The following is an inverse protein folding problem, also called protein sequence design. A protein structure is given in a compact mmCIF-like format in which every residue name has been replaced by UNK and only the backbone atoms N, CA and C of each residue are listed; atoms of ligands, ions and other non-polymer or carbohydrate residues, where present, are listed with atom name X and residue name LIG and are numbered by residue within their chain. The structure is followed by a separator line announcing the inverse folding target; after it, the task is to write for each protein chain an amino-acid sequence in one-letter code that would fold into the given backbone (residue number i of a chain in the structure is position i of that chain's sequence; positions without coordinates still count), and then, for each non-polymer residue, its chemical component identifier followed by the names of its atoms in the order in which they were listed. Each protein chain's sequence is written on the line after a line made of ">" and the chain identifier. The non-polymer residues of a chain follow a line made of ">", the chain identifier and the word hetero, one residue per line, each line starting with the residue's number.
data_IF_739520171382
#
_entry.id   IF_739520171382
#
_cell.length_a   1.000
_cell.length_b   1.000
_cell.length_c   1.000
_cell.angle_alpha   90.00
_cell.angle_beta   90.00
_cell.angle_gamma   90.00
#
_symmetry.space_group_name_H-M   'P 1'
#
loop_
_entity.id
_entity.type
_entity.pdbx_description
1 polymer ?
#
# COMPACT_ATOMS: atom_id res chain seq x y z
N UNK A 1 22.89 5.88 6.07
CA UNK A 1 21.88 5.63 5.47
C UNK A 1 22.12 4.79 4.66
N UNK A 2 21.48 3.93 4.72
CA UNK A 2 21.88 2.71 3.57
C UNK A 2 19.89 2.08 3.01
N UNK A 3 20.15 1.97 1.80
CA UNK A 3 18.87 0.97 1.16
C UNK A 3 19.45 -0.23 0.85
N UNK A 4 18.44 -1.12 0.77
CA UNK A 4 18.78 -2.52 0.00
C UNK A 4 17.11 -3.10 -0.39
N UNK A 5 17.12 -3.88 -1.41
CA UNK A 5 16.44 -4.26 -2.45
C UNK A 5 15.86 -5.51 -1.47
N UNK A 6 14.87 -6.26 -0.44
CA UNK A 6 14.74 -7.20 -0.37
C UNK A 6 13.65 -8.39 -0.95
N UNK A 7 13.05 -7.95 -1.90
CA UNK A 7 12.39 -8.78 -2.87
C UNK A 7 12.07 -7.56 -3.82
N UNK A 8 11.93 -8.52 -4.55
CA UNK A 8 11.28 -7.85 -6.28
C UNK A 8 10.54 -9.09 -7.26
N UNK A 9 9.44 -8.81 -7.60
CA UNK A 9 8.65 -9.71 -8.85
C UNK A 9 8.45 -8.46 -10.19
N UNK A 10 9.19 -8.75 -10.62
CA UNK A 10 8.97 -8.07 -12.06
C UNK A 10 8.43 -8.96 -13.36
N UNK A 11 8.35 -9.93 -13.14
CA UNK A 11 8.08 -11.45 -13.86
C UNK A 11 6.86 -11.20 -14.62
N UNK A 12 6.25 -11.08 -13.02
CA UNK A 12 4.59 -11.23 -13.64
C UNK A 12 3.90 -9.83 -14.27
N UNK A 13 3.72 -9.79 -15.33
CA UNK A 13 2.61 -8.46 -15.66
C UNK A 13 1.57 -8.29 -15.19
N UNK A 14 0.92 -9.22 -14.25
CA UNK A 14 -0.52 -8.53 -13.53
C UNK A 14 0.37 -8.01 -12.24
N UNK A 15 0.72 -8.33 -11.75
CA UNK A 15 1.68 -8.36 -10.50
C UNK A 15 2.83 -7.91 -10.26
N UNK A 16 3.35 -6.80 -10.19
CA UNK A 16 4.86 -6.01 -9.89
C UNK A 16 4.90 -5.39 -8.57
N UNK A 17 6.41 -5.80 -8.24
CA UNK A 17 6.38 -5.47 -6.33
C UNK A 17 8.11 -5.71 -6.03
N UNK A 18 8.23 -4.58 -5.64
CA UNK A 18 9.48 -3.99 -5.34
C UNK A 18 9.68 -3.79 -3.66
N UNK A 19 9.97 -4.47 -3.09
CA UNK A 19 10.15 -3.93 -1.28
C UNK A 19 11.63 -3.51 -0.82
N UNK A 20 11.91 -2.65 -0.46
CA UNK A 20 13.28 -2.14 0.07
C UNK A 20 13.40 -2.05 1.58
N UNK A 21 14.49 -2.39 2.11
CA UNK A 21 14.57 -2.38 3.67
C UNK A 21 15.75 -0.68 3.66
N UNK A 22 15.45 -0.29 4.11
CA UNK A 22 15.93 1.36 4.18
C UNK A 22 16.09 1.81 6.18
N UNK A 23 17.90 1.09 6.37
CA UNK A 23 18.46 1.08 7.72
C UNK A 23 19.24 2.94 7.70
N UNK A 24 18.51 3.22 8.77
CA UNK A 24 19.70 4.14 9.47
C UNK A 24 20.38 3.88 10.86
N UNK A 25 21.30 4.63 11.59
CA UNK A 25 21.81 4.21 12.72
C UNK A 25 20.61 3.80 13.71
N UNK A 26 19.33 4.57 13.68
CA UNK A 26 18.45 4.20 14.83
C UNK A 26 16.81 3.84 14.31
N UNK A 27 16.72 3.75 13.63
CA UNK A 27 15.04 3.29 12.99
C UNK A 27 15.93 2.04 11.58
N UNK A 28 14.92 1.35 11.29
CA UNK A 28 14.92 0.38 10.48
C UNK A 28 13.22 0.40 9.48
N UNK A 29 12.75 0.56 8.62
CA UNK A 29 11.92 0.42 8.01
C UNK A 29 11.75 -0.21 6.40
N UNK A 30 10.62 -0.88 6.21
CA UNK A 30 10.41 -1.35 4.72
C UNK A 30 9.56 -0.26 4.02
N UNK A 31 9.73 -0.33 2.83
CA UNK A 31 8.74 0.28 1.91
C UNK A 31 8.60 -0.63 0.86
N UNK A 32 7.06 -1.14 0.70
CA UNK A 32 6.81 -1.93 -0.53
C UNK A 32 5.97 -1.16 -1.63
N UNK A 33 6.63 -1.09 -2.80
CA UNK A 33 5.38 -0.46 -3.69
C UNK A 33 5.34 -1.95 -4.79
N UNK A 34 3.58 -1.83 -5.31
CA UNK A 34 2.91 -2.86 -5.65
C UNK A 34 1.71 -2.15 -7.05
N UNK A 35 2.14 -2.80 -7.94
CA UNK A 35 1.09 -2.37 -9.18
C UNK A 35 0.52 -3.72 -9.82
N UNK A 36 -0.53 -3.73 -9.34
CA UNK A 36 -1.47 -5.14 -9.43
C UNK A 36 -2.65 -4.36 -10.68
N UNK A 37 -2.43 -4.32 -12.08
CA UNK A 37 -3.38 -3.74 -13.23
C UNK A 37 -4.48 -4.14 -13.54
N UNK A 38 -4.97 -5.27 -13.06
CA UNK A 38 -6.27 -6.67 -12.65
C UNK A 38 -6.63 -6.92 -11.43
N UNK A 39 -5.74 -6.21 -10.68
CA UNK A 39 -5.96 -6.87 -8.95
C UNK A 39 -5.17 -7.97 -8.69
N UNK A 40 -4.94 -8.47 -7.54
CA UNK A 40 -4.54 -9.97 -6.74
C UNK A 40 -4.71 -10.56 -6.63
N UNK A 41 -4.46 -11.89 -6.04
CA UNK A 41 -5.10 -13.18 -5.03
C UNK A 41 -4.38 -12.57 -3.77
N UNK A 42 -5.10 -12.37 -2.48
CA UNK A 42 -4.72 -12.56 -1.22
C UNK A 42 -3.54 -13.00 -0.69
N UNK A 43 -3.63 -14.21 -1.17
CA UNK A 43 -3.02 -15.35 -0.97
C UNK A 43 -0.98 -15.24 -1.40
N UNK A 44 -1.00 -14.69 -2.55
CA UNK A 44 0.13 -14.18 -2.67
C UNK A 44 0.79 -12.95 -2.11
N UNK A 45 -0.33 -12.22 -1.61
CA UNK A 45 0.40 -10.77 -0.81
C UNK A 45 0.79 -10.80 0.45
N UNK A 46 -0.20 -12.29 1.16
CA UNK A 46 0.18 -12.95 2.37
C UNK A 46 1.75 -13.41 2.59
N UNK A 47 1.79 -14.26 1.51
CA UNK A 47 3.16 -14.92 1.47
C UNK A 47 4.27 -13.74 1.68
N UNK A 48 4.12 -12.78 1.01
CA UNK A 48 5.17 -11.70 0.78
C UNK A 48 5.60 -10.66 1.88
N UNK A 49 4.09 -10.28 2.37
CA UNK A 49 4.15 -10.07 3.64
C UNK A 49 3.96 -10.37 4.58
N UNK A 50 4.11 -11.93 4.89
CA UNK A 50 4.26 -12.48 6.31
C UNK A 50 6.06 -12.84 6.54
N UNK A 51 7.08 -12.62 5.84
CA UNK A 51 8.36 -12.34 5.78
C UNK A 51 8.59 -10.81 6.21
N UNK A 52 8.15 -9.78 5.94
CA UNK A 52 8.63 -8.73 6.24
C UNK A 52 8.75 -8.08 7.51
N UNK A 53 9.58 -7.02 7.86
CA UNK A 53 9.63 -6.47 9.13
C UNK A 53 9.20 -5.15 9.19
N UNK A 54 8.47 -5.12 10.82
CA UNK A 54 7.98 -3.76 10.74
C UNK A 54 9.25 -3.01 11.83
N UNK A 55 8.48 -1.67 11.33
CA UNK A 55 7.27 -1.26 10.62
C UNK A 55 7.58 -1.66 8.57
N UNK A 56 6.27 -1.47 8.24
CA UNK A 56 6.59 -2.34 7.30
C UNK A 56 5.21 -0.77 6.91
N UNK A 57 5.49 0.17 5.37
CA UNK A 57 4.95 0.92 4.49
C UNK A 57 4.43 -0.04 3.03
N UNK A 58 2.91 0.23 2.59
CA UNK A 58 2.91 -0.67 1.48
C UNK A 58 2.10 1.02 0.81
N UNK A 59 2.43 0.93 -0.63
CA UNK A 59 1.91 1.96 -1.44
C UNK A 59 1.71 0.58 -2.48
N UNK A 60 1.05 1.32 -3.21
CA UNK A 60 0.77 0.86 -4.92
C UNK A 60 -0.29 0.94 -5.52
N UNK A 61 -0.78 0.94 -6.87
CA UNK A 61 -2.00 0.73 -7.28
C UNK A 61 -2.23 -0.76 -7.42
N UNK A 62 -3.49 -1.13 -6.63
CA UNK A 62 -4.04 -2.42 -6.45
C UNK A 62 -4.98 -2.60 -7.57
N UNK A 63 -5.70 -1.48 -8.21
CA UNK A 63 -7.04 -2.00 -8.95
C UNK A 63 -8.02 -2.49 -8.10
N UNK A 64 -8.39 -2.41 -6.70
CA UNK A 64 -9.03 -2.79 -6.06
C UNK A 64 -10.42 -1.75 -5.84
N UNK A 65 -10.81 -2.25 -6.21
CA UNK A 65 -12.58 -1.09 -5.77
C UNK A 65 -13.44 -1.28 -4.19
N UNK A 66 -13.57 -0.62 -3.90
CA UNK A 66 -14.57 -1.42 -2.47
C UNK A 66 -15.01 0.38 -2.01
N UNK A 67 -16.35 0.36 -1.52
CA UNK A 67 -16.63 1.34 -1.10
C UNK A 67 -16.46 1.74 0.57
N UNK A 68 -15.25 0.88 1.24
CA UNK A 68 -14.62 1.62 2.46
C UNK A 68 -13.96 2.79 2.10
N UNK A 69 -13.05 2.72 0.73
CA UNK A 69 -11.52 3.58 0.06
C UNK A 69 -12.29 4.43 -0.81
N UNK A 70 -13.77 4.32 -0.81
CA UNK A 70 -14.71 5.39 -1.62
C UNK A 70 -14.58 5.38 -3.47
N UNK A 71 -14.93 4.00 -3.51
CA UNK A 71 -15.43 3.17 -4.97
C UNK A 71 -17.24 2.85 -4.39
N UNK A 72 -16.99 2.95 -5.38
CA UNK A 72 -18.46 2.72 -5.56
C UNK A 72 -19.48 1.57 -5.80
N UNK A 73 -18.41 0.86 -6.00
CA UNK A 73 -18.82 -1.06 -5.67
C UNK A 73 -17.81 -1.49 -4.87
N UNK A 74 -17.89 -2.79 -4.38
CA UNK A 74 -17.01 -3.58 -3.98
C UNK A 74 -16.72 -4.75 -4.58
N UNK A 75 -15.83 -5.45 -4.93
CA UNK A 75 -15.31 -6.53 -5.55
C UNK A 75 -15.08 -7.78 -4.33
N UNK A 76 -15.39 -9.14 -4.61
CA UNK A 76 -14.58 -9.76 -3.74
C UNK A 76 -13.30 -9.81 -3.76
N UNK A 77 -12.21 -9.51 -4.32
CA UNK A 77 -10.83 -9.62 -3.90
C UNK A 77 -10.56 -8.36 -2.95
N UNK A 78 -11.52 -7.20 -3.14
CA UNK A 78 -11.12 -6.14 -2.11
C UNK A 78 -12.16 -6.35 -0.81
N UNK A 79 -13.27 -7.20 -0.80
CA UNK A 79 -13.46 -7.57 0.88
C UNK A 79 -12.26 -8.57 1.56
N UNK A 80 -11.73 -9.41 0.76
CA UNK A 80 -10.72 -10.25 1.23
C UNK A 80 -9.52 -9.55 1.75
N UNK A 81 -9.15 -8.52 0.58
CA UNK A 81 -7.87 -8.01 0.98
C UNK A 81 -8.47 -6.86 2.72
N UNK A 82 -9.59 -6.27 2.71
CA UNK A 82 -10.18 -5.89 3.83
C UNK A 82 -10.05 -6.44 4.83
N UNK A 83 -10.78 -7.49 4.96
CA UNK A 83 -10.66 -8.41 6.10
C UNK A 83 -9.33 -9.01 6.38
N UNK A 84 -8.29 -9.44 5.60
CA UNK A 84 -6.89 -9.39 5.93
C UNK A 84 -6.59 -8.41 6.53
N UNK A 85 -6.55 -6.88 6.31
CA UNK A 85 -6.17 -5.64 6.39
C UNK A 85 -6.97 -5.67 7.87
N UNK A 86 -7.66 -5.74 8.20
CA UNK A 86 -8.30 -5.48 9.46
C UNK A 86 -7.45 -6.34 10.56
N UNK A 87 -7.32 -7.78 10.44
CA UNK A 87 -6.52 -9.03 10.97
C UNK A 87 -5.01 -8.79 10.78
N UNK A 88 -4.33 -7.75 10.09
CA UNK A 88 -2.65 -8.01 10.05
C UNK A 88 -2.15 -6.54 10.59
N UNK A 89 -3.06 -6.25 11.33
CA UNK A 89 -2.58 -4.55 12.17
C UNK A 89 -2.28 -3.53 11.38
N UNK A 90 -2.74 -3.66 10.47
CA UNK A 90 -2.62 -2.34 9.22
C UNK A 90 -3.46 -1.62 9.80
N UNK A 91 -2.79 -0.55 8.98
CA UNK A 91 -3.82 1.02 9.57
C UNK A 91 -4.28 1.58 7.72
N UNK A 92 -5.30 2.05 7.24
CA UNK A 92 -5.05 2.77 5.83
C UNK A 92 -5.46 4.13 6.38
N UNK A 93 -4.44 4.91 5.03
CA UNK A 93 -3.98 5.95 5.29
C UNK A 93 -4.54 7.07 4.07
N UNK A 94 -5.75 6.32 3.34
CA UNK A 94 -6.79 6.94 2.56
C UNK A 94 -7.43 8.45 3.07
N UNK A 95 -7.15 8.98 2.20
CA UNK A 95 -8.31 10.23 2.72
C UNK A 95 -9.21 9.97 1.65
N UNK A 96 -10.52 10.41 1.42
CA UNK A 96 -11.47 10.26 0.58
C UNK A 96 -11.53 10.95 -0.67
N UNK A 97 -10.04 11.20 -1.32
CA UNK A 97 -10.43 11.87 -2.67
C UNK A 97 -10.05 10.60 -3.33
N UNK A 98 -10.61 10.71 -4.98
CA UNK A 98 -10.73 10.55 -5.95
C UNK A 98 -8.94 10.42 -6.05
N UNK A 99 -7.86 9.01 -6.82
CA UNK A 99 -6.99 9.17 -7.20
C UNK A 99 -6.61 8.70 -8.15
N UNK A 100 -8.03 8.35 -9.02
CA UNK A 100 -7.45 8.30 -10.50
C UNK A 100 -9.13 8.71 -11.46
N UNK A 101 -8.67 9.76 -12.07
CA UNK A 101 -9.40 11.16 -12.60
C UNK A 101 -9.00 10.96 -14.14
N UNK A 102 -9.83 10.05 -14.88
CA UNK A 102 -9.85 9.99 -16.41
C UNK A 102 -11.02 10.85 -17.26
N UNK A 103 -11.05 11.20 -18.34
CA UNK A 103 -12.18 11.95 -19.20
C UNK A 103 -13.44 11.89 -18.85
N UNK A 104 -13.63 10.63 -18.43
CA UNK A 104 -15.15 10.19 -18.62
C UNK A 104 -15.34 9.27 -17.25
N UNK A 105 -14.36 9.11 -16.45
CA UNK A 105 -14.59 8.41 -15.00
C UNK A 105 -13.75 8.67 -14.32
N UNK A 106 -14.51 8.84 -13.31
CA UNK A 106 -13.77 8.96 -11.58
C UNK A 106 -14.10 7.76 -10.95
N UNK A 107 -12.89 7.03 -10.80
CA UNK A 107 -12.30 6.10 -10.00
C UNK A 107 -11.76 6.24 -9.42
N UNK A 108 -12.08 5.55 -7.84
CA UNK A 108 -11.04 5.22 -6.77
C UNK A 108 -10.10 4.44 -6.81
N UNK A 109 -8.77 4.63 -6.95
CA UNK A 109 -8.09 3.57 -7.97
C UNK A 109 -7.42 3.57 -6.12
N UNK A 110 -7.07 2.12 -5.61
CA UNK A 110 -6.39 2.27 -4.12
C UNK A 110 -4.77 2.60 -4.21
N UNK A 111 -4.43 4.30 -3.74
CA UNK A 111 -3.20 4.61 -3.40
C UNK A 111 -2.94 4.52 -1.82
N UNK A 112 -3.39 3.35 -1.29
CA UNK A 112 -3.59 2.72 0.31
C UNK A 112 -2.07 2.97 0.76
N UNK A 113 -1.17 3.80 1.04
CA UNK A 113 -0.86 3.61 2.46
C UNK A 113 -0.99 2.95 3.38
N UNK A 114 -0.39 1.56 3.68
CA UNK A 114 -1.11 1.02 4.60
C UNK A 114 0.32 0.86 5.77
N UNK A 115 0.40 1.09 7.22
CA UNK A 115 1.41 0.69 8.20
C UNK A 115 0.64 -0.35 9.41
N UNK A 116 1.87 -1.33 9.26
CA UNK A 116 1.90 -2.58 9.55
C UNK A 116 3.14 -2.12 11.23
N UNK A 117 1.79 -2.03 12.82
CA UNK A 117 2.64 -1.46 13.75
C UNK A 117 2.92 -2.21 14.70
N UNK A 118 3.50 -2.39 15.47
CA UNK A 118 3.94 -3.67 16.68
C UNK A 118 3.14 -3.22 17.95
N UNK A 119 3.50 -1.38 17.96
CA UNK A 119 2.61 -0.45 19.20
C UNK A 119 3.02 0.80 19.09
N UNK A 120 2.25 1.93 19.15
CA UNK A 120 2.49 3.39 20.05
C UNK A 120 3.14 4.39 18.98
N UNK A 121 2.11 4.85 18.41
CA UNK A 121 2.21 6.52 17.85
C UNK A 121 3.51 7.12 17.85
N UNK A 122 4.36 6.73 17.74
CA UNK A 122 5.51 7.36 16.81
C UNK A 122 6.00 7.29 15.14
N UNK A 123 5.26 6.47 14.80
CA UNK A 123 5.43 6.05 13.08
C UNK A 123 4.52 7.71 12.41
N UNK A 124 3.48 8.01 13.26
CA UNK A 124 2.46 8.06 12.23
C UNK A 124 2.59 9.83 11.99
N UNK A 125 3.41 10.45 13.22
CA UNK A 125 3.99 11.89 13.02
C UNK A 125 5.07 11.71 12.34
N UNK A 126 6.10 10.65 11.54
CA UNK A 126 6.69 10.60 10.54
C UNK A 126 6.04 11.36 8.97
N UNK A 127 4.65 10.83 8.92
CA UNK A 127 3.90 10.92 7.93
C UNK A 127 3.26 12.19 7.59
N UNK A 128 2.65 12.76 9.06
CA UNK A 128 1.95 14.05 9.27
C UNK A 128 2.65 15.06 8.77
N UNK A 129 3.61 14.91 9.35
CA UNK A 129 4.83 16.09 8.80
C UNK A 129 5.22 16.69 7.34
N UNK A 130 5.16 15.66 5.95
CA UNK A 130 5.27 15.79 4.78
C UNK A 130 4.13 16.66 4.69
N UNK A 131 4.14 17.65 4.20
CA UNK A 131 2.55 18.16 3.55
C UNK A 131 2.42 17.78 2.09
N UNK A 132 1.34 17.28 2.20
CA UNK A 132 0.85 16.57 0.42
C UNK A 132 0.78 17.36 -0.54
N UNK A 133 2.45 17.17 -0.83
CA UNK A 133 2.33 18.05 -2.69
C UNK A 133 2.16 16.53 -3.01
N UNK A 134 0.86 16.78 -3.45
CA UNK A 134 0.32 15.82 -4.68
C UNK A 134 1.11 16.18 -5.81
N UNK A 135 1.45 14.97 -6.28
CA UNK A 135 2.77 14.90 -7.73
C UNK A 135 1.62 14.92 -9.18
N UNK A 136 0.99 15.59 -9.42
CA UNK A 136 0.03 15.45 -10.71
C UNK A 136 1.68 15.62 -12.07
N UNK A 137 1.37 14.12 -12.37
CA UNK A 137 2.61 14.09 -13.84
C UNK A 137 1.45 14.92 -15.16
N UNK A 138 1.98 15.62 -15.15
CA UNK A 138 1.46 16.93 -16.61
C UNK A 138 1.61 15.86 -17.57
#
# INVERSE_FOLDING_TARGET
>A
MSCRVIFENSQDPNLEILAIEIRSHTFTFTIVNIYAPHGFDINQIQKIFSNLKTPTFIFGDFNLHHSFWGGKTSTPKSEEFLDWLNQSHFSILNTSMPTHITHNFISSVIISLFVRQLSSTKCIAMFLTVPSKVIIYQ
#
